data_IF_994675260615
#
_entry.id   IF_994675260615
#
_cell.length_a   1.000
_cell.length_b   1.000
_cell.length_c   1.000
_cell.angle_alpha   90.00
_cell.angle_beta   90.00
_cell.angle_gamma   90.00
#
_symmetry.space_group_name_H-M   'P 1'
#
loop_
_entity.id
_entity.type
_entity.pdbx_description
1 polymer ?
#
# COMPACT_ATOMS: atom_id res chain seq x y z
N UNK A 1 -5.66 10.84 -10.54
CA UNK A 1 -5.63 11.58 -9.43
C UNK A 1 -5.75 10.69 -7.89
N UNK A 2 -4.76 9.82 -7.27
CA UNK A 2 -3.97 9.64 -6.55
C UNK A 2 -5.33 9.30 -4.88
N UNK A 3 -6.11 8.44 -4.62
CA UNK A 3 -6.84 8.88 -3.57
C UNK A 3 -5.87 9.36 -2.37
N UNK A 4 -6.82 10.08 -1.05
CA UNK A 4 -6.13 10.37 -0.24
C UNK A 4 -5.24 9.06 0.66
N UNK A 5 -4.02 9.97 1.28
CA UNK A 5 -3.55 8.83 2.26
C UNK A 5 -4.36 8.76 3.37
N UNK A 6 -5.25 7.97 4.65
CA UNK A 6 -6.11 8.03 5.36
C UNK A 6 -5.68 8.56 6.72
N UNK A 7 -4.33 8.49 6.59
CA UNK A 7 -3.45 8.93 7.88
C UNK A 7 -3.05 7.55 8.55
N UNK A 8 -1.66 7.75 9.53
CA UNK A 8 -1.13 6.67 10.18
C UNK A 8 -2.17 6.03 11.34
N UNK A 9 -3.60 5.95 11.51
CA UNK A 9 -4.26 5.72 12.39
C UNK A 9 -4.77 4.69 11.25
N UNK A 10 -5.50 4.86 10.00
CA UNK A 10 -5.76 3.85 9.60
C UNK A 10 -5.13 3.22 8.63
N UNK A 11 -4.12 3.30 8.51
CA UNK A 11 -2.83 2.96 7.47
C UNK A 11 -1.76 2.05 8.09
N UNK A 12 -1.67 0.86 8.23
CA UNK A 12 -0.07 0.46 9.26
C UNK A 12 0.80 0.60 8.29
N UNK A 13 1.80 1.29 9.24
CA UNK A 13 3.82 1.40 8.52
C UNK A 13 3.98 0.03 8.78
N UNK A 14 4.87 -0.11 7.13
CA UNK A 14 5.19 -1.96 7.06
C UNK A 14 6.56 -1.20 6.71
N UNK A 15 7.15 -0.18 6.26
CA UNK A 15 8.86 0.18 6.32
C UNK A 15 8.89 1.13 5.33
N UNK A 16 9.73 0.89 4.74
CA UNK A 16 10.88 2.14 3.84
C UNK A 16 11.29 1.53 2.67
N UNK A 17 10.92 2.47 1.12
CA UNK A 17 11.71 2.53 0.11
C UNK A 17 12.41 3.85 -0.05
N UNK A 18 14.23 3.66 -0.23
CA UNK A 18 14.87 4.44 -0.67
C UNK A 18 14.88 4.32 -2.27
N UNK A 19 14.87 5.85 -3.16
CA UNK A 19 14.81 5.86 -4.40
C UNK A 19 15.52 6.97 -5.15
N UNK A 20 16.36 6.93 -5.37
CA UNK A 20 17.37 8.07 -5.58
C UNK A 20 17.45 8.95 -4.38
N UNK A 21 17.68 10.10 -4.13
CA UNK A 21 17.20 10.93 -3.38
C UNK A 21 16.02 10.99 -1.92
N UNK A 22 15.38 10.17 -2.59
CA UNK A 22 13.55 10.47 -1.94
C UNK A 22 14.04 9.18 -1.00
N UNK A 23 13.47 9.09 0.47
CA UNK A 23 12.62 7.99 1.24
C UNK A 23 11.21 8.47 1.42
N UNK A 24 10.41 6.82 1.33
CA UNK A 24 9.41 6.79 1.19
C UNK A 24 9.15 5.50 2.39
N UNK A 25 8.37 6.03 3.20
CA UNK A 25 7.33 5.32 4.05
C UNK A 25 6.14 4.74 3.19
N UNK A 26 6.31 3.20 3.56
CA UNK A 26 5.18 2.51 3.07
C UNK A 26 4.14 1.76 3.97
N UNK A 27 2.72 2.04 4.01
CA UNK A 27 2.18 1.75 4.59
C UNK A 27 0.67 1.34 3.73
N UNK A 28 -0.06 0.07 4.94
CA UNK A 28 -1.08 -1.01 4.23
C UNK A 28 -2.04 -0.12 4.86
N UNK A 29 -3.00 -0.18 3.89
CA UNK A 29 -4.40 0.33 4.36
C UNK A 29 -5.24 -0.84 4.10
N UNK A 30 -6.36 -1.50 5.15
CA UNK A 30 -6.76 -2.68 4.82
C UNK A 30 -8.74 -1.80 4.95
N UNK A 31 -9.22 -2.60 3.44
CA UNK A 31 -10.70 -2.27 3.82
C UNK A 31 -11.66 -3.63 3.37
N UNK A 32 -12.69 -3.71 4.11
CA UNK A 32 -13.32 -5.49 4.02
C UNK A 32 -14.40 -4.76 3.00
N UNK A 33 -14.02 -6.02 1.99
CA UNK A 33 -14.92 -6.05 0.92
C UNK A 33 -16.20 -7.10 0.85
N UNK A 34 -17.17 -6.78 1.41
CA UNK A 34 -18.14 -7.47 2.08
C UNK A 34 -19.18 -8.87 0.60
N UNK A 35 -18.84 -7.75 -1.18
CA UNK A 35 -19.27 -8.41 -1.83
C UNK A 35 -18.63 -9.36 -2.72
N UNK A 36 -17.21 -9.76 -2.34
CA UNK A 36 -16.56 -10.62 -2.11
C UNK A 36 -16.23 -11.72 -1.34
N UNK A 37 -16.46 -11.14 0.43
CA UNK A 37 -16.29 -11.92 1.27
C UNK A 37 -14.87 -11.74 1.82
N UNK A 38 -14.02 -10.70 1.14
CA UNK A 38 -12.56 -10.43 1.42
C UNK A 38 -12.93 -9.41 2.33
N UNK A 39 -11.30 -9.17 2.20
CA UNK A 39 -10.07 -7.93 2.56
C UNK A 39 -9.76 -7.23 1.42
N UNK A 40 -9.56 -6.16 0.91
CA UNK A 40 -8.68 -5.26 0.04
C UNK A 40 -7.78 -4.54 0.97
N UNK A 41 -6.35 -4.42 0.26
CA UNK A 41 -5.18 -4.06 0.91
C UNK A 41 -4.91 -3.20 -0.63
N UNK A 42 -4.76 -2.40 0.30
CA UNK A 42 -3.98 -0.65 -0.40
C UNK A 42 -2.70 -0.14 -0.01
N UNK A 43 -1.77 -0.65 -0.62
CA UNK A 43 -0.41 0.23 -0.65
C UNK A 43 -0.44 2.00 -0.75
N UNK A 44 0.01 2.43 0.28
CA UNK A 44 0.69 3.86 0.04
C UNK A 44 2.02 4.40 0.35
N UNK A 45 3.13 4.63 -0.44
CA UNK A 45 4.17 5.58 -0.43
C UNK A 45 4.15 6.97 -0.69
N UNK A 46 4.68 7.07 1.08
CA UNK A 46 4.48 8.90 1.29
C UNK A 46 5.68 9.49 1.04
N UNK A 47 5.94 10.25 1.25
CA UNK A 47 7.26 11.21 1.24
C UNK A 47 7.18 12.37 2.03
N UNK A 48 8.08 12.67 3.01
CA UNK A 48 8.08 14.40 4.04
C UNK A 48 7.72 15.77 2.68
N UNK A 49 7.37 15.44 1.47
CA UNK A 49 7.41 16.40 0.51
C UNK A 49 5.98 16.10 -0.04
N UNK A 50 4.55 15.64 0.65
CA UNK A 50 3.58 15.34 0.43
C UNK A 50 3.34 14.58 -0.56
N UNK A 51 4.38 14.17 -1.37
CA UNK A 51 4.34 13.27 -2.66
C UNK A 51 3.82 11.83 -2.48
N UNK A 52 2.40 11.64 -2.99
CA UNK A 52 2.34 10.28 -2.55
C UNK A 52 1.86 9.16 -4.14
N UNK A 53 2.23 7.96 -3.74
CA UNK A 53 1.74 7.03 -4.90
C UNK A 53 0.80 6.14 -3.89
N UNK A 54 -0.26 5.12 -4.75
CA UNK A 54 -0.96 4.85 -3.63
C UNK A 54 -1.84 3.80 -4.66
N UNK A 55 -2.10 2.00 -4.39
CA UNK A 55 -3.09 1.46 -5.33
C UNK A 55 -3.65 0.19 -4.51
N UNK A 56 -4.52 -0.19 -4.99
CA UNK A 56 -5.26 -1.17 -4.58
C UNK A 56 -4.88 -2.53 -4.85
N UNK A 57 -3.69 -3.34 -4.58
CA UNK A 57 -3.18 -4.30 -4.77
C UNK A 57 -2.90 -5.62 -4.47
N UNK A 58 -3.83 -5.71 -3.39
CA UNK A 58 -3.83 -6.52 -2.56
C UNK A 58 -5.65 -7.22 -2.58
N UNK A 59 -5.93 -8.80 -2.61
CA UNK A 59 -7.50 -9.30 -2.43
C UNK A 59 -6.98 -10.57 -1.64
N UNK A 60 -7.59 -10.84 -0.48
CA UNK A 60 -7.59 -11.63 0.63
C UNK A 60 -8.28 -12.34 1.49
N UNK A 61 -8.64 -13.16 2.25
CA UNK A 61 -9.48 -13.31 3.08
C UNK A 61 -9.54 -12.95 4.42
N UNK A 62 -8.12 -12.53 5.11
CA UNK A 62 -8.66 -11.83 5.73
C UNK A 62 -7.44 -10.83 5.91
N UNK A 63 -7.39 -9.76 7.35
CA UNK A 63 -6.18 -8.43 7.35
C UNK A 63 -4.96 -8.80 7.60
N UNK A 64 -5.04 -10.54 8.15
CA UNK A 64 -3.79 -10.95 9.05
C UNK A 64 -2.69 -11.71 6.99
N UNK A 65 -4.02 -12.04 6.12
CA UNK A 65 -3.45 -13.00 5.17
C UNK A 65 -2.75 -11.52 4.34
N UNK A 66 -3.08 -10.39 4.14
CA UNK A 66 -3.12 -8.99 3.81
C UNK A 66 -1.36 -8.96 4.16
N UNK A 67 -1.31 -8.61 5.44
CA UNK A 67 0.48 -8.76 6.27
C UNK A 67 1.30 -9.82 5.88
N UNK A 68 0.71 -11.02 5.66
CA UNK A 68 1.82 -11.98 5.00
C UNK A 68 2.21 -11.73 3.51
N UNK A 69 1.02 -11.41 2.98
CA UNK A 69 1.36 -11.58 1.80
C UNK A 69 2.05 -10.11 1.27
N UNK A 70 2.05 -8.82 2.27
CA UNK A 70 2.77 -7.93 1.72
C UNK A 70 4.26 -8.02 1.61
N UNK A 71 4.55 -8.94 3.17
CA UNK A 71 5.75 -9.24 3.73
C UNK A 71 6.79 -10.51 2.09
N UNK A 72 5.91 -11.14 1.63
CA UNK A 72 6.42 -11.73 0.30
C UNK A 72 7.00 -10.84 -0.89
N UNK A 73 6.88 -9.99 -0.83
CA UNK A 73 7.12 -8.15 -1.35
C UNK A 73 8.02 -7.75 -1.32
N UNK A 74 9.38 -7.05 -1.61
CA UNK A 74 9.75 -5.63 -1.42
C UNK A 74 9.06 -4.59 -1.86
N UNK A 75 9.82 -3.64 -1.18
CA UNK A 75 8.95 -2.30 -1.48
C UNK A 75 9.12 -2.07 -2.80
N UNK A 76 9.57 -2.42 -3.14
CA UNK A 76 10.58 -1.68 -5.05
C UNK A 76 9.24 -2.78 -5.51
N UNK A 77 9.31 -3.60 -5.39
CA UNK A 77 8.22 -4.65 -6.64
C UNK A 77 6.70 -4.06 -6.46
N UNK A 78 6.24 -4.19 -4.75
CA UNK A 78 5.23 -3.31 -4.17
C UNK A 78 4.93 -2.08 -5.13
N UNK A 79 6.51 -1.20 -5.83
CA UNK A 79 6.04 -0.06 -6.03
C UNK A 79 5.76 -0.01 -7.64
N UNK A 80 6.15 -1.24 -7.96
CA UNK A 80 6.08 -1.15 -9.82
C UNK A 80 4.70 -1.55 -10.04
N UNK A 81 4.15 -2.79 -9.05
CA UNK A 81 2.53 -2.67 -9.16
C UNK A 81 1.34 -1.68 -8.82
N UNK A 82 1.86 -0.48 -8.34
CA UNK A 82 1.67 0.85 -7.98
C UNK A 82 1.45 1.82 -9.18
N UNK A 83 2.46 1.53 -9.76
CA UNK A 83 3.11 1.95 -11.09
C UNK A 83 1.87 2.09 -12.48
N UNK A 84 1.97 0.37 -12.23
CA UNK A 84 1.38 -0.35 -13.46
C UNK A 84 -0.49 -0.41 -13.60
N UNK A 85 -0.81 0.61 -12.28
CA UNK A 85 -2.68 1.02 -12.19
C UNK A 85 -2.43 2.58 -12.67
N UNK A 86 -1.27 3.10 -12.49
CA UNK A 86 -1.27 4.49 -13.18
C UNK A 86 -1.49 4.80 -14.53
N UNK A 87 -1.26 3.80 -15.28
CA UNK A 87 -1.26 3.71 -16.57
C UNK A 87 -2.53 3.45 -17.55
#
# INVERSE_FOLDING_TARGET
>A
MGAAFPGPDRAKHMGELKRGDDRWDVFIETQADAELGAVRGRVHFVTAERRRTTGWIFLEPSERDIQERFGEFSAVELWHFVEALDD
#
